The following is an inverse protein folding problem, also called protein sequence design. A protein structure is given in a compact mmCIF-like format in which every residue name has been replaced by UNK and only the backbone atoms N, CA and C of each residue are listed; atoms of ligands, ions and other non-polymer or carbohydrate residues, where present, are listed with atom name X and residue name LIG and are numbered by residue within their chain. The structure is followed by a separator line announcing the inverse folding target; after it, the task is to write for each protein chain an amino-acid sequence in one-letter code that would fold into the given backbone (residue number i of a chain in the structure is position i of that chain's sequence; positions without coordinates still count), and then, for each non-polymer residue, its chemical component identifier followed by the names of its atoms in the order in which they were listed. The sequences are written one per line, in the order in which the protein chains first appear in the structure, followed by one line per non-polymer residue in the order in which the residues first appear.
data_IF_189910231104
#
_entry.id   IF_189910231104
#
_cell.length_a   1.000
_cell.length_b   1.000
_cell.length_c   1.000
_cell.angle_alpha   90.00
_cell.angle_beta   90.00
_cell.angle_gamma   90.00
#
_symmetry.space_group_name_H-M   'P 1'
#
loop_
_entity.id
_entity.type
_entity.pdbx_description
1 polymer ?
#
# COMPACT_ATOMS: atom_id res chain seq x y z
N UNK A 1 13.43 -28.16 -1.46
CA UNK A 1 12.77 -26.60 -0.89
C UNK A 1 12.34 -25.92 -1.60
N UNK A 2 11.26 -25.20 -1.35
CA UNK A 2 10.82 -24.16 -2.15
C UNK A 2 11.27 -22.41 -1.61
N UNK A 3 11.95 -21.53 -1.78
CA UNK A 3 11.36 -21.01 -1.36
C UNK A 3 10.25 -19.87 -1.32
N UNK A 4 9.59 -19.71 -0.04
CA UNK A 4 8.50 -18.63 -0.49
C UNK A 4 8.17 -17.61 -0.94
N UNK A 5 7.78 -17.26 -1.98
CA UNK A 5 8.23 -15.73 -2.55
C UNK A 5 6.85 -15.07 -1.82
N UNK A 6 6.72 -14.04 -1.48
CA UNK A 6 5.96 -13.34 -0.60
C UNK A 6 5.59 -12.21 -1.61
N UNK A 7 4.52 -12.60 -2.75
CA UNK A 7 4.03 -11.37 -3.29
C UNK A 7 2.95 -10.15 -2.98
N UNK A 8 3.28 -9.81 -3.00
CA UNK A 8 2.41 -8.65 -2.53
C UNK A 8 0.96 -8.22 -3.47
N UNK A 9 -0.06 -8.22 -2.81
CA UNK A 9 -1.04 -7.71 -4.40
C UNK A 9 -1.97 -7.07 -2.99
N UNK A 10 -2.29 -5.86 -3.94
CA UNK A 10 -2.80 -4.70 -3.55
C UNK A 10 -4.07 -5.20 -2.83
N UNK A 11 -4.73 -5.12 -1.76
CA UNK A 11 -6.13 -5.60 -1.34
C UNK A 11 -7.18 -4.86 -1.37
N UNK A 12 -6.89 -3.36 -1.47
CA UNK A 12 -7.82 -2.03 -0.82
C UNK A 12 -7.27 -0.56 -0.38
N UNK A 13 -7.87 -0.34 -0.80
CA UNK A 13 -7.21 1.71 -0.34
C UNK A 13 -8.49 2.32 0.76
N UNK A 14 -8.49 2.79 2.27
CA UNK A 14 -9.15 3.76 2.58
C UNK A 14 -8.04 5.23 2.98
N UNK A 15 -9.45 5.70 3.55
CA UNK A 15 -8.69 7.39 3.45
C UNK A 15 -9.24 7.32 5.13
N UNK A 16 -8.38 8.17 6.20
CA UNK A 16 -8.25 8.84 7.35
C UNK A 16 -8.78 9.68 7.64
N UNK A 17 -9.65 9.99 8.66
CA UNK A 17 -10.24 11.28 9.28
C UNK A 17 -9.14 12.61 8.80
N UNK A 18 -7.98 12.19 9.09
CA UNK A 18 -6.62 13.21 8.99
C UNK A 18 -6.43 13.06 7.64
N UNK A 19 -6.67 12.97 6.54
CA UNK A 19 -6.96 12.97 5.32
C UNK A 19 -5.44 11.65 4.41
N UNK A 20 -5.18 11.07 5.55
CA UNK A 20 -4.01 10.42 5.07
C UNK A 20 -4.45 8.66 4.61
N UNK A 21 -3.62 8.47 2.96
CA UNK A 21 -4.44 7.04 1.98
C UNK A 21 -3.70 5.97 2.53
N UNK A 22 -4.25 5.07 3.24
CA UNK A 22 -4.29 3.90 3.44
C UNK A 22 -4.35 3.06 2.55
N UNK A 23 -3.38 1.98 2.33
CA UNK A 23 -3.24 0.66 1.47
C UNK A 23 -2.86 -0.36 2.10
N UNK A 24 -3.54 -0.94 1.82
CA UNK A 24 -3.82 -2.79 2.21
C UNK A 24 -2.83 -3.58 1.42
N UNK A 25 -2.27 -4.43 1.99
CA UNK A 25 -1.80 -5.43 1.00
C UNK A 25 -2.06 -6.68 1.72
N UNK A 26 -1.95 -8.05 1.08
CA UNK A 26 -1.61 -9.33 1.45
C UNK A 26 -1.03 -9.90 0.48
N UNK A 27 -0.92 -11.31 1.06
CA UNK A 27 0.10 -12.24 0.25
C UNK A 27 -0.95 -13.52 0.40
N UNK A 28 -0.66 -14.55 -0.81
CA UNK A 28 -1.17 -15.84 -0.70
C UNK A 28 -1.23 -16.46 0.56
N UNK A 29 0.35 -16.29 1.28
CA UNK A 29 0.17 -17.18 2.57
C UNK A 29 -0.19 -16.57 3.80
N UNK A 30 -1.12 -15.57 3.64
CA UNK A 30 -2.29 -14.56 4.33
C UNK A 30 -1.44 -13.56 5.47
N UNK A 31 -0.29 -13.31 5.39
CA UNK A 31 0.84 -12.04 5.76
C UNK A 31 -0.10 -10.95 5.34
N UNK A 32 -0.38 -9.72 6.07
CA UNK A 32 -0.93 -8.74 5.62
C UNK A 32 0.16 -7.40 6.15
N UNK A 33 -0.28 -6.88 5.25
CA UNK A 33 0.73 -5.31 5.24
C UNK A 33 -0.60 -3.85 5.30
N UNK A 34 0.44 -3.25 5.99
CA UNK A 34 -0.55 -1.73 5.49
C UNK A 34 0.58 -0.78 5.44
N UNK A 35 0.49 0.72 4.70
CA UNK A 35 1.08 1.56 4.19
C UNK A 35 0.47 3.04 4.56
N UNK A 36 0.70 3.55 5.53
CA UNK A 36 -0.03 4.90 5.03
C UNK A 36 1.45 5.85 4.17
N UNK A 37 0.35 6.77 4.14
CA UNK A 37 0.93 8.08 2.78
C UNK A 37 0.27 9.14 3.96
N UNK A 38 1.18 10.07 4.22
CA UNK A 38 0.24 11.64 5.00
C UNK A 38 0.27 12.33 3.21
N UNK A 39 -0.96 12.84 3.31
CA UNK A 39 -1.26 13.39 1.97
C UNK A 39 -0.70 15.00 1.62
N UNK A 40 -0.62 15.19 3.04
CA UNK A 40 -0.05 16.57 3.04
C UNK A 40 1.62 16.72 3.25
N UNK A 41 2.23 15.60 3.95
CA UNK A 41 4.19 15.58 3.93
C UNK A 41 4.47 15.51 2.67
N UNK A 42 3.80 15.33 1.05
CA UNK A 42 4.95 15.47 0.44
C UNK A 42 4.25 15.87 -0.91
N UNK A 43 3.53 17.18 -0.33
CA UNK A 43 2.63 18.21 -1.32
C UNK A 43 1.93 17.17 -2.72
N UNK A 44 1.38 16.29 -2.29
CA UNK A 44 0.04 16.03 -3.33
C UNK A 44 0.27 15.84 -4.85
N UNK A 45 1.71 15.45 -4.78
CA UNK A 45 2.37 15.15 -6.62
C UNK A 45 1.88 13.65 -6.13
N UNK A 46 0.47 12.88 -7.08
CA UNK A 46 0.85 11.67 -7.92
C UNK A 46 1.91 11.30 -8.12
N UNK A 47 2.76 10.46 -7.74
CA UNK A 47 4.24 9.88 -8.23
C UNK A 47 3.40 9.09 -9.90
N UNK A 48 4.38 9.96 -10.80
CA UNK A 48 3.90 10.13 -12.41
C UNK A 48 3.95 8.36 -12.36
N UNK A 49 2.66 7.82 -12.74
CA UNK A 49 2.98 6.60 -13.55
C UNK A 49 3.61 6.42 -14.66
N UNK A 50 4.79 5.45 -14.75
CA UNK A 50 5.77 5.39 -15.75
C UNK A 50 5.10 4.73 -17.09
N UNK A 51 4.69 5.20 -18.24
CA UNK A 51 4.15 4.78 -19.28
C UNK A 51 5.18 3.88 -19.97
#
# INVERSE_FOLDING_TARGET
MGDHVHVRLSQGMSVSEEGQLIEYSRCRCEATWTKVFDADADGGKPEQQPR
#
